data_IF_011366285971
#
_entry.id   IF_011366285971
#
_cell.length_a   1.000
_cell.length_b   1.000
_cell.length_c   1.000
_cell.angle_alpha   90.00
_cell.angle_beta   90.00
_cell.angle_gamma   90.00
#
_symmetry.space_group_name_H-M   'P 1'
#
loop_
_entity.id
_entity.type
_entity.pdbx_description
1 polymer ?
#
# COMPACT_ATOMS: atom_id res chain seq x y z
N UNK A 1 24.11 2.13 0.26
CA UNK A 1 23.20 2.04 1.33
C UNK A 1 22.59 3.23 1.24
N UNK A 2 21.21 3.80 1.39
CA UNK A 2 20.87 5.04 1.53
C UNK A 2 20.33 5.57 2.63
N UNK A 3 19.99 6.65 3.21
CA UNK A 3 19.39 7.01 4.33
C UNK A 3 17.64 6.13 4.70
N UNK A 4 17.27 6.03 5.59
CA UNK A 4 16.00 5.15 5.60
C UNK A 4 14.89 6.06 5.63
N UNK A 5 14.99 7.41 5.97
CA UNK A 5 13.77 7.91 5.58
C UNK A 5 13.56 9.22 4.51
N UNK A 6 14.67 8.66 3.75
CA UNK A 6 14.73 9.05 2.15
C UNK A 6 14.78 7.88 1.15
N UNK A 7 13.86 6.94 1.61
CA UNK A 7 13.57 5.69 0.90
C UNK A 7 12.57 5.32 0.48
N UNK A 8 11.67 5.60 0.17
CA UNK A 8 10.18 5.57 -0.42
C UNK A 8 9.27 6.66 -0.38
N UNK A 9 8.12 6.03 -1.08
CA UNK A 9 7.18 6.89 -1.11
C UNK A 9 6.56 7.58 -0.51
N UNK A 10 5.90 8.60 -0.03
CA UNK A 10 4.94 9.03 1.41
C UNK A 10 3.81 10.13 0.32
N UNK A 11 2.66 9.19 0.22
CA UNK A 11 1.40 10.34 -0.62
C UNK A 11 1.04 11.29 0.24
N UNK A 12 0.80 12.45 -0.37
CA UNK A 12 0.16 13.67 0.59
C UNK A 12 -1.34 13.26 0.89
N UNK A 13 -1.83 13.30 2.03
CA UNK A 13 -3.67 13.10 2.19
C UNK A 13 -3.96 14.10 2.50
N UNK A 14 -4.91 14.53 1.64
CA UNK A 14 -5.95 15.40 1.82
C UNK A 14 -7.24 15.13 1.96
N UNK A 15 -8.49 16.05 2.66
CA UNK A 15 -9.24 16.29 2.37
C UNK A 15 -10.40 17.17 3.52
N UNK A 16 -11.09 17.22 4.09
CA UNK A 16 -12.27 18.29 4.55
C UNK A 16 -12.80 17.56 5.69
N UNK A 17 -12.26 17.97 6.97
CA UNK A 17 -13.05 17.73 8.10
C UNK A 17 -13.95 18.79 8.71
N UNK A 18 -15.47 18.08 8.91
CA UNK A 18 -17.12 18.78 9.39
C UNK A 18 -16.72 19.21 10.70
N UNK A 19 -15.48 18.78 11.86
CA UNK A 19 -15.41 19.79 12.93
C UNK A 19 -14.09 19.08 12.92
N UNK A 20 -13.49 19.90 14.66
CA UNK A 20 -12.41 19.13 14.68
C UNK A 20 -11.74 17.67 15.12
N UNK A 21 -11.09 17.15 14.32
CA UNK A 21 -11.05 15.46 13.89
C UNK A 21 -9.61 15.00 14.35
N UNK A 22 -9.68 14.13 14.99
CA UNK A 22 -8.29 13.11 14.76
C UNK A 22 -8.27 12.68 13.69
N UNK A 23 -7.11 12.89 12.59
CA UNK A 23 -6.54 11.81 11.12
C UNK A 23 -5.86 11.17 11.98
N UNK A 24 -6.51 9.27 11.99
CA UNK A 24 -5.50 8.66 11.72
C UNK A 24 -5.06 7.28 10.54
N UNK A 25 -3.53 7.50 9.97
CA UNK A 25 -3.39 7.16 8.63
C UNK A 25 -2.55 5.91 9.40
N UNK A 26 -3.08 4.66 9.10
CA UNK A 26 -2.70 3.10 9.36
C UNK A 26 -2.57 2.73 7.98
N UNK A 27 -1.61 1.68 7.66
CA UNK A 27 -1.39 0.52 7.09
C UNK A 27 -0.53 -0.83 7.32
N UNK A 28 -2.02 -1.83 7.62
CA UNK A 28 -1.51 -3.06 8.04
C UNK A 28 -2.00 -3.15 8.95
N UNK A 29 -2.14 -2.28 9.83
CA UNK A 29 -2.61 -2.22 11.43
C UNK A 29 -1.72 -1.76 12.35
N UNK A 30 -0.92 -0.84 11.60
CA UNK A 30 0.12 0.17 12.14
C UNK A 30 -0.27 1.27 11.59
N UNK A 31 0.00 2.26 13.17
CA UNK A 31 -0.19 3.78 12.80
C UNK A 31 1.08 4.48 12.26
N UNK A 32 0.81 5.01 10.84
CA UNK A 32 1.80 5.21 10.45
C UNK A 32 2.16 6.93 10.69
N UNK A 33 0.76 7.37 10.75
CA UNK A 33 0.82 9.17 11.38
C UNK A 33 -0.78 9.33 12.29
N UNK A 34 -0.66 9.81 13.41
CA UNK A 34 -1.64 10.75 13.86
C UNK A 34 -1.75 12.05 14.34
N UNK A 35 -3.05 12.83 13.62
CA UNK A 35 -2.91 14.35 14.18
C UNK A 35 -4.34 15.00 13.92
N UNK A 36 -4.21 15.78 14.76
CA UNK A 36 -5.81 16.07 15.13
C UNK A 36 -5.50 17.90 14.55
N UNK A 37 -6.69 17.69 13.25
CA UNK A 37 -6.63 18.95 12.68
C UNK A 37 -8.35 20.10 12.83
N UNK A 38 -8.39 20.96 13.06
CA UNK A 38 -9.37 22.09 12.56
C UNK A 38 -10.22 21.76 11.74
N UNK A 39 -11.43 21.95 11.96
CA UNK A 39 -12.42 21.90 10.74
C UNK A 39 -12.58 22.69 9.99
N UNK A 40 -12.18 21.85 8.67
CA UNK A 40 -12.20 22.51 7.18
C UNK A 40 -11.28 21.63 6.12
N UNK A 41 -10.56 22.62 5.41
CA UNK A 41 -9.56 21.41 4.81
C UNK A 41 -8.35 21.25 5.09
N UNK A 42 -7.72 19.75 4.87
CA UNK A 42 -6.69 20.01 5.83
C UNK A 42 -5.70 18.96 4.71
N UNK A 43 -3.84 18.91 4.91
CA UNK A 43 -3.52 17.96 4.29
C UNK A 43 -2.26 17.76 4.54
N UNK A 44 -1.98 16.07 5.10
CA UNK A 44 -0.87 15.49 5.53
C UNK A 44 -0.12 16.21 4.58
N UNK A 45 1.31 16.24 4.92
CA UNK A 45 2.29 16.06 4.36
C UNK A 45 3.88 14.83 5.17
N UNK A 46 3.45 15.13 6.10
CA UNK A 46 4.67 14.53 6.93
C UNK A 46 3.77 13.01 7.63
N UNK A 47 3.27 11.81 6.93
CA UNK A 47 3.43 10.47 6.78
C UNK A 47 4.58 9.30 6.50
N UNK A 48 5.49 8.49 7.57
CA UNK A 48 5.91 8.00 6.97
C UNK A 48 6.11 6.96 6.32
N UNK A 49 7.23 6.69 5.14
CA UNK A 49 7.35 6.43 3.97
C UNK A 49 6.31 4.92 3.88
N UNK A 50 5.37 4.42 3.16
CA UNK A 50 4.22 3.81 3.04
C UNK A 50 4.83 2.37 1.93
N UNK A 51 4.52 1.37 2.18
CA UNK A 51 4.85 0.15 1.04
C UNK A 51 3.31 -0.32 0.53
N UNK A 52 3.87 -0.99 -0.83
CA UNK A 52 2.99 -1.42 -1.32
C UNK A 52 1.87 -2.45 -0.39
N UNK A 53 0.48 -1.75 -1.05
CA UNK A 53 -0.72 -1.88 -0.10
C UNK A 53 -2.04 -0.91 -0.06
N UNK A 54 -2.79 -1.34 0.64
CA UNK A 54 -3.82 -0.29 1.02
C UNK A 54 -3.63 0.50 2.38
N UNK A 55 -3.57 1.87 2.70
CA UNK A 55 -3.87 2.70 3.39
C UNK A 55 -4.85 2.86 3.84
N UNK A 56 -4.92 2.87 5.35
CA UNK A 56 -6.82 3.37 5.84
C UNK A 56 -6.06 4.58 6.43
N UNK A 57 -7.10 5.77 6.26
CA UNK A 57 -7.58 7.13 6.80
C UNK A 57 -8.60 6.68 7.45
N UNK A 58 -8.82 6.85 8.94
CA UNK A 58 -9.87 7.20 9.78
C UNK A 58 -10.00 8.68 10.45
N UNK A 59 -10.74 9.06 9.72
CA UNK A 59 -11.58 10.83 10.63
C UNK A 59 -12.07 10.19 11.47
N UNK A 60 -11.86 10.69 13.03
CA UNK A 60 -12.53 10.73 14.58
C UNK A 60 -12.92 12.42 14.58
N UNK A 61 -14.37 12.73 14.22
CA UNK A 61 -15.01 13.63 14.73
C UNK A 61 -15.32 14.14 16.07
N UNK A 62 -15.24 15.69 16.29
CA UNK A 62 -16.16 15.89 17.66
C UNK A 62 -16.94 15.22 18.19
N UNK A 63 -17.83 14.88 17.37
CA UNK A 63 -19.53 14.37 18.14
C UNK A 63 -18.75 12.77 17.74
N UNK A 64 -17.64 12.16 17.70
CA UNK A 64 -17.43 11.05 17.62
C UNK A 64 -17.54 10.20 16.59
N UNK A 65 -18.45 10.46 15.46
CA UNK A 65 -17.77 9.83 14.19
C UNK A 65 -16.86 10.01 13.50
N UNK A 66 -16.89 8.55 13.21
CA UNK A 66 -15.51 7.52 12.06
C UNK A 66 -15.98 7.65 10.60
N UNK A 67 -15.11 7.88 10.21
CA UNK A 67 -15.24 8.25 8.83
C UNK A 67 -13.87 7.05 8.34
N UNK A 68 -14.20 5.72 7.88
CA UNK A 68 -12.86 5.05 7.39
C UNK A 68 -12.52 5.37 5.88
N UNK A 69 -11.91 5.67 5.27
CA UNK A 69 -11.23 5.56 4.02
C UNK A 69 -10.18 4.78 3.46
N UNK A 70 -10.27 3.52 2.27
CA UNK A 70 -9.29 2.96 2.02
C UNK A 70 -8.54 3.78 0.59
N UNK A 71 -7.18 4.15 0.83
CA UNK A 71 -6.37 4.73 -0.17
C UNK A 71 -5.40 3.64 -0.93
N UNK A 72 -5.09 2.97 -1.96
CA UNK A 72 -4.41 1.80 -2.73
C UNK A 72 -3.46 2.65 -2.77
N UNK A 73 -2.13 2.24 -2.11
CA UNK A 73 -1.22 2.37 -2.48
C UNK A 73 -0.28 1.81 -3.22
N UNK A 74 0.51 2.13 -5.09
CA UNK A 74 1.67 1.08 -5.27
C UNK A 74 2.57 2.47 -5.04
N UNK A 75 3.89 1.79 -4.52
CA UNK A 75 4.94 2.79 -4.99
C UNK A 75 5.98 2.28 -5.70
N UNK A 76 6.26 2.72 -6.99
CA UNK A 76 6.56 2.62 -8.10
C UNK A 76 8.11 2.71 -7.95
N UNK A 77 8.87 1.83 -7.84
CA UNK A 77 10.65 1.54 -8.04
C UNK A 77 10.71 1.77 -9.33
N UNK A 78 10.30 3.24 -9.89
CA UNK A 78 9.76 2.31 -11.75
C UNK A 78 11.52 2.55 -12.93
N UNK A 79 12.63 2.71 -12.46
CA UNK A 79 14.16 2.87 -12.87
C UNK A 79 14.93 2.82 -12.48
N UNK A 80 15.86 1.57 -12.40
CA UNK A 80 16.98 0.73 -12.59
C UNK A 80 18.01 1.07 -13.41
N UNK A 81 19.06 0.85 -13.63
CA UNK A 81 20.44 1.07 -14.57
C UNK A 81 20.57 0.15 -15.56
N UNK A 82 20.80 0.27 -16.50
CA UNK A 82 21.19 -0.64 -17.22
C UNK A 82 22.00 -2.22 -16.70
N UNK A 83 21.75 -3.23 -16.41
CA UNK A 83 21.83 -4.20 -15.91
C UNK A 83 21.87 -4.32 -14.42
N UNK A 84 20.66 -3.75 -13.76
CA UNK A 84 20.67 -3.72 -12.81
C UNK A 84 19.53 -4.00 -12.30
N UNK A 85 19.57 -5.06 -11.21
CA UNK A 85 18.70 -5.92 -10.45
C UNK A 85 17.97 -5.61 -9.23
N UNK A 86 16.73 -5.50 -9.08
CA UNK A 86 16.33 -5.19 -7.32
C UNK A 86 15.11 -6.38 -7.58
N UNK A 87 15.69 -6.82 -6.28
CA UNK A 87 14.21 -8.28 -5.93
C UNK A 87 13.89 -8.48 -4.44
N UNK A 88 12.78 -8.67 -4.65
CA UNK A 88 12.01 -8.99 -2.67
C UNK A 88 11.55 -10.09 -2.91
N UNK A 89 11.79 -10.60 -2.01
CA UNK A 89 11.00 -11.86 -1.52
C UNK A 89 10.74 -12.46 -0.34
N UNK A 90 9.64 -12.86 -0.01
CA UNK A 90 8.74 -12.77 1.36
C UNK A 90 8.09 -14.09 1.32
N UNK A 91 8.33 -14.93 2.30
CA UNK A 91 7.72 -15.88 2.82
C UNK A 91 7.19 -15.82 4.27
N UNK A 92 6.21 -16.16 4.76
CA UNK A 92 5.78 -15.90 5.89
C UNK A 92 4.19 -16.17 6.03
N UNK A 93 3.49 -15.94 7.37
CA UNK A 93 2.41 -16.51 7.73
C UNK A 93 1.50 -14.37 8.23
N UNK A 94 0.35 -14.27 8.00
CA UNK A 94 -0.40 -13.06 8.01
C UNK A 94 -0.55 -13.46 9.35
N UNK A 95 0.24 -11.96 10.14
CA UNK A 95 -0.49 -11.76 11.21
C UNK A 95 -1.46 -10.61 10.67
N UNK A 96 -2.43 -10.74 11.41
CA UNK A 96 -3.41 -9.39 12.01
C UNK A 96 -4.02 -9.17 13.03
N UNK A 97 -3.44 -8.50 14.25
CA UNK A 97 -3.41 -7.99 15.28
C UNK A 97 -4.20 -8.93 16.47
N UNK A 98 -3.31 -10.07 16.87
CA UNK A 98 -3.56 -10.83 17.59
C UNK A 98 -4.47 -12.21 16.88
N UNK A 99 -4.54 -12.06 15.51
CA UNK A 99 -5.10 -12.95 15.00
C UNK A 99 -4.21 -13.58 13.56
N UNK A 100 -3.16 -14.71 14.22
CA UNK A 100 -2.63 -15.49 13.21
C UNK A 100 -3.29 -16.13 12.11
N UNK A 101 -3.37 -15.82 11.01
CA UNK A 101 -3.92 -16.64 9.94
C UNK A 101 -2.55 -17.71 9.49
N UNK A 102 -3.35 -19.36 10.28
CA UNK A 102 -1.82 -20.15 9.74
C UNK A 102 -2.39 -20.29 8.18
N UNK A 103 -2.03 -19.48 7.38
CA UNK A 103 -1.86 -19.65 5.82
C UNK A 103 -0.51 -19.29 5.58
N UNK A 104 0.39 -20.02 4.54
CA UNK A 104 1.42 -19.46 4.45
C UNK A 104 1.38 -18.37 2.76
N UNK A 105 1.82 -17.17 2.94
CA UNK A 105 2.02 -16.12 2.15
C UNK A 105 3.41 -16.38 1.35
N UNK A 106 3.61 -16.23 0.14
CA UNK A 106 4.52 -15.88 -0.99
C UNK A 106 4.63 -14.47 -1.52
N UNK A 107 5.53 -13.79 -1.52
CA UNK A 107 5.81 -12.46 -2.12
C UNK A 107 7.05 -12.57 -2.84
N UNK A 108 7.04 -12.36 -4.63
CA UNK A 108 8.19 -12.51 -5.27
C UNK A 108 8.22 -10.45 -5.82
N UNK A 109 8.92 -10.36 -5.90
CA UNK A 109 8.89 -9.03 -7.04
C UNK A 109 10.56 -9.01 -7.41
N UNK A 110 10.42 -8.74 -8.83
CA UNK A 110 11.44 -9.24 -9.81
C UNK A 110 12.09 -7.78 -10.61
N UNK A 111 12.79 -6.94 -10.69
CA UNK A 111 12.82 -5.59 -11.52
C UNK A 111 14.10 -5.46 -12.28
N UNK A 112 14.40 -5.55 -13.29
CA UNK A 112 15.56 -6.01 -14.12
C UNK A 112 15.35 -4.65 -14.94
N UNK A 113 16.72 -3.67 -14.97
CA UNK A 113 17.21 -2.50 -16.00
C UNK A 113 17.36 -3.03 -17.45
N UNK A 114 16.98 -2.87 -18.49
CA UNK A 114 17.33 -2.64 -19.82
C UNK A 114 18.40 -1.38 -20.07
N UNK A 115 18.74 -1.05 -21.42
CA UNK A 115 19.69 -0.50 -21.60
C UNK A 115 18.64 1.05 -21.60
N UNK A 116 17.83 1.09 -21.81
CA UNK A 116 16.49 2.15 -21.82
C UNK A 116 14.78 1.96 -21.27
N UNK A 117 15.26 1.06 -20.98
CA UNK A 117 13.80 0.34 -20.50
C UNK A 117 14.04 -0.41 -18.84
N UNK A 118 13.19 -0.24 -17.86
CA UNK A 118 12.99 -0.75 -16.66
C UNK A 118 11.83 -2.20 -16.99
N UNK A 119 12.35 -3.42 -16.64
CA UNK A 119 10.88 -4.70 -16.49
C UNK A 119 10.62 -4.36 -15.58
N UNK A 120 9.54 -4.86 -15.07
CA UNK A 120 8.92 -5.17 -14.00
C UNK A 120 8.18 -6.20 -12.97
N UNK A 121 8.19 -7.66 -12.51
CA UNK A 121 7.62 -8.65 -12.65
C UNK A 121 7.15 -8.77 -11.20
N UNK A 122 5.93 -8.93 -10.69
CA UNK A 122 5.69 -9.19 -9.13
C UNK A 122 4.50 -10.24 -8.78
N UNK A 123 4.74 -10.89 -7.71
CA UNK A 123 3.08 -11.78 -7.42
C UNK A 123 3.27 -12.19 -5.51
N UNK A 124 2.04 -12.35 -5.79
CA UNK A 124 1.28 -12.85 -4.47
C UNK A 124 0.76 -14.55 -4.45
N UNK A 125 1.23 -15.08 -3.90
CA UNK A 125 0.56 -16.84 -3.77
C UNK A 125 -0.06 -16.57 -2.34
N UNK A 126 -0.84 -16.61 -1.91
CA UNK A 126 -1.47 -17.44 -1.00
C UNK A 126 -3.01 -18.47 -1.07
N UNK A 127 -3.16 -18.92 0.31
CA UNK A 127 -4.68 -20.31 0.10
C UNK A 127 -5.95 -19.36 -0.59
N UNK A 128 -6.01 -18.27 -0.26
CA UNK A 128 -7.20 -17.09 -0.51
C UNK A 128 -6.89 -16.44 -1.05
N UNK A 129 -5.57 -15.99 -1.78
CA UNK A 129 -5.73 -14.55 -2.49
C UNK A 129 -4.34 -15.13 -3.73
N UNK A 130 -4.82 -15.00 -4.99
CA UNK A 130 -3.91 -14.91 -6.02
C UNK A 130 -3.34 -13.19 -6.35
N UNK A 131 -2.32 -13.31 -6.86
CA UNK A 131 -2.03 -11.99 -7.85
C UNK A 131 -1.27 -12.18 -8.57
N UNK A 132 -0.98 -11.47 -9.75
CA UNK A 132 -0.06 -11.21 -10.88
C UNK A 132 0.36 -10.03 -11.52
N UNK A 133 1.41 -9.43 -11.38
CA UNK A 133 2.24 -7.69 -12.21
C UNK A 133 3.11 -8.06 -13.11
N UNK A 134 3.16 -7.39 -13.91
CA UNK A 134 3.91 -7.22 -14.99
C UNK A 134 3.89 -5.69 -15.70
N UNK A 135 4.94 -4.91 -15.61
CA UNK A 135 5.40 -3.62 -16.07
C UNK A 135 6.52 -3.27 -16.57
N UNK A 136 6.42 -1.75 -16.83
CA UNK A 136 7.70 -1.47 -17.71
C UNK A 136 7.42 0.06 -17.33
N UNK A 137 8.96 0.25 -17.42
CA UNK A 137 9.13 2.29 -17.03
C UNK A 137 10.32 2.31 -17.98
N UNK A 138 10.37 3.46 -18.46
CA UNK A 138 11.21 3.93 -19.84
C UNK A 138 11.37 5.61 -19.42
N UNK A 139 13.12 5.93 -19.29
CA UNK A 139 13.27 7.15 -18.94
C UNK A 139 13.18 7.48 -20.32
N UNK A 140 12.65 9.24 -20.89
CA UNK A 140 12.51 10.01 -21.86
C UNK A 140 14.02 11.10 -21.58
N UNK A 141 14.61 11.05 -20.54
CA UNK A 141 15.60 11.73 -20.25
C UNK A 141 15.08 13.01 -20.00
N UNK A 142 14.99 14.29 -21.12
CA UNK A 142 15.07 15.35 -20.55
C UNK A 142 12.71 15.65 -20.38
N UNK A 143 12.36 14.89 -20.96
CA UNK A 143 11.08 14.77 -20.84
C UNK A 143 10.24 13.94 -19.89
N UNK A 144 11.47 13.07 -18.64
CA UNK A 144 10.88 12.79 -17.34
C UNK A 144 11.20 11.25 -17.76
N UNK A 145 10.51 10.61 -16.79
CA UNK A 145 10.04 8.51 -17.00
C UNK A 145 8.94 8.66 -16.19
N UNK A 146 8.29 7.45 -17.62
CA UNK A 146 6.78 6.99 -17.17
C UNK A 146 6.86 5.81 -17.53
N UNK A 147 6.49 5.15 -16.30
CA UNK A 147 5.63 3.73 -16.20
C UNK A 147 4.43 3.20 -16.24
N UNK A 148 4.31 2.16 -16.97
CA UNK A 148 3.15 1.40 -17.35
C UNK A 148 3.08 0.04 -16.22
N UNK A 149 2.14 -0.57 -15.74
CA UNK A 149 1.61 -1.79 -15.33
C UNK A 149 0.29 -2.19 -14.82
N UNK A 150 0.61 -3.16 -15.09
CA UNK A 150 -0.94 -3.98 -15.52
C UNK A 150 -0.87 -5.24 -14.17
N UNK A 151 -1.81 -5.43 -13.19
CA UNK A 151 -2.27 -6.48 -12.57
C UNK A 151 -3.49 -6.87 -12.49
N UNK A 152 -3.08 -8.08 -12.11
CA UNK A 152 -4.25 -9.45 -11.77
C UNK A 152 -4.75 -10.03 -10.89
N UNK A 153 -5.92 -9.99 -10.00
CA UNK A 153 -5.74 -10.91 -8.66
C UNK A 153 -7.35 -11.91 -9.00
N UNK A 154 -7.27 -13.10 -8.11
CA UNK A 154 -8.24 -13.46 -7.74
C UNK A 154 -8.16 -13.51 -6.20
N UNK A 155 -9.88 -13.55 -5.72
CA UNK A 155 -9.68 -13.97 -4.25
C UNK A 155 -10.79 -14.87 -3.86
N UNK A 156 -10.52 -15.72 -3.02
CA UNK A 156 -11.83 -16.78 -2.19
C UNK A 156 -11.84 -16.00 -1.31
N UNK A 157 -13.33 -15.31 -1.01
CA UNK A 157 -14.10 -14.90 0.18
C UNK A 157 -15.03 -16.83 0.70
N UNK A 158 -14.67 -17.07 2.07
CA UNK A 158 -15.12 -18.25 2.50
C UNK A 158 -16.26 -17.27 2.89
N UNK A 159 -17.63 -17.87 2.99
CA UNK A 159 -18.67 -17.12 3.29
C UNK A 159 -19.10 -17.93 4.75
N UNK A 160 -19.16 -16.39 5.65
CA UNK A 160 -19.57 -16.65 7.02
C UNK A 160 -21.27 -16.75 7.29
N UNK A 161 -21.74 -18.43 7.15
CA UNK A 161 -22.55 -17.73 7.49
C UNK A 161 -23.35 -17.41 8.88
N UNK A 162 -23.61 -16.17 8.41
CA UNK A 162 -24.72 -15.64 10.01
C UNK A 162 -25.81 -16.26 10.39
N UNK A 163 -25.90 -17.37 10.74
CA UNK A 163 -27.04 -17.78 11.38
C UNK A 163 -27.09 -16.73 12.98
N UNK A 164 -28.05 -15.86 12.61
CA UNK A 164 -28.82 -15.12 14.10
C UNK A 164 -29.34 -16.46 14.39
N UNK A 165 -28.67 -16.71 15.76
CA UNK A 165 -29.96 -17.22 16.97
C UNK A 165 -30.56 -16.25 18.02
N UNK A 166 -31.76 -15.69 17.76
CA UNK A 166 -32.25 -15.52 18.64
C UNK A 166 -32.14 -16.00 20.15
N UNK A 167 -32.11 -15.83 20.94
CA UNK A 167 -32.69 -16.87 22.48
C UNK A 167 -32.28 -15.74 23.41
#
# INVERSE_FOLDING_TARGET
>A
MRPWEKRGYAPVISGVANSNAKITISQNGYVLSSQVVPAGAYQLKNIAPVSNGNITVTVEESDGTKTVRYYPVATLSSLLRTDEINYNIAIGEKETVGKRENSLFFLGAFDYGLTNVTVHAAGILHNNYKSAALGMSKDFGRFGAMSFTANTAVSVFQKTDTNSTRS
#
